data_IF_547649632607
#
_entry.id   IF_547649632607
#
_cell.length_a   1.000
_cell.length_b   1.000
_cell.length_c   1.000
_cell.angle_alpha   90.00
_cell.angle_beta   90.00
_cell.angle_gamma   90.00
#
_symmetry.space_group_name_H-M   'P 1'
#
loop_
_entity.id
_entity.type
_entity.pdbx_description
1 polymer ?
2 non-polymer ?
3 non-polymer ?
4 non-polymer ?
5 non-polymer ?
6 water ?
#
# COMPACT_ATOMS: atom_id res chain seq x y z
N UNK A 1 5.84 -49.65 4.10
CA UNK A 1 5.76 -48.19 4.30
C UNK A 1 5.50 -47.45 3.01
N UNK A 2 5.57 -46.13 3.08
CA UNK A 2 5.25 -45.29 1.93
C UNK A 2 5.95 -43.94 2.04
N UNK A 3 6.25 -43.35 0.89
CA UNK A 3 6.71 -41.97 0.80
C UNK A 3 5.70 -41.11 0.06
N UNK A 4 5.53 -39.86 0.53
CA UNK A 4 4.59 -38.91 -0.04
C UNK A 4 5.27 -37.54 -0.20
N UNK A 5 5.11 -36.93 -1.38
CA UNK A 5 5.44 -35.53 -1.57
C UNK A 5 4.35 -34.75 -2.29
N UNK A 6 4.47 -33.42 -2.20
CA UNK A 6 3.55 -32.48 -2.84
C UNK A 6 3.96 -32.10 -4.24
N UNK A 7 3.14 -31.25 -4.83
CA UNK A 7 3.45 -30.66 -6.13
C UNK A 7 4.42 -29.48 -5.97
N UNK A 8 4.96 -29.02 -7.11
CA UNK A 8 5.79 -27.81 -7.13
C UNK A 8 4.92 -26.59 -7.42
N UNK A 9 5.04 -25.56 -6.59
CA UNK A 9 4.34 -24.30 -6.83
C UNK A 9 5.30 -23.36 -7.53
N UNK A 10 4.85 -22.79 -8.65
CA UNK A 10 5.62 -21.76 -9.36
C UNK A 10 4.88 -20.42 -9.25
N UNK A 11 5.62 -19.36 -9.01
CA UNK A 11 4.97 -18.11 -8.67
C UNK A 11 5.66 -16.89 -9.28
N UNK A 12 4.85 -15.87 -9.54
CA UNK A 12 5.35 -14.58 -10.07
C UNK A 12 4.49 -13.41 -9.57
N UNK A 13 5.17 -12.47 -8.91
CA UNK A 13 4.54 -11.28 -8.35
C UNK A 13 4.48 -10.15 -9.37
N UNK A 14 3.46 -9.29 -9.23
CA UNK A 14 3.24 -8.16 -10.14
C UNK A 14 2.57 -7.04 -9.33
N UNK A 15 2.67 -5.82 -9.85
CA UNK A 15 2.04 -4.66 -9.25
C UNK A 15 0.66 -4.49 -9.89
N UNK A 16 -0.43 -4.65 -9.11
CA UNK A 16 -1.77 -4.47 -9.63
C UNK A 16 -2.06 -3.04 -9.91
N UNK A 17 -3.09 -2.80 -10.70
CA UNK A 17 -3.54 -1.46 -11.00
C UNK A 17 -5.04 -1.35 -10.86
N UNK A 18 -5.60 -0.16 -11.11
CA UNK A 18 -7.04 0.07 -10.99
C UNK A 18 -7.90 -0.89 -11.83
N UNK A 19 -7.34 -1.41 -12.92
CA UNK A 19 -8.10 -2.24 -13.85
C UNK A 19 -7.82 -3.73 -13.70
N UNK A 20 -6.98 -4.12 -12.75
CA UNK A 20 -6.63 -5.55 -12.57
C UNK A 20 -7.84 -6.49 -12.38
N UNK A 21 -8.76 -6.15 -11.48
CA UNK A 21 -9.93 -7.00 -11.22
C UNK A 21 -10.84 -7.10 -12.43
N UNK A 22 -11.09 -5.97 -13.09
CA UNK A 22 -11.89 -5.94 -14.34
C UNK A 22 -11.26 -6.83 -15.43
N UNK A 23 -9.93 -6.81 -15.56
CA UNK A 23 -9.26 -7.70 -16.52
C UNK A 23 -9.49 -9.16 -16.18
N UNK A 24 -9.39 -9.48 -14.90
CA UNK A 24 -9.62 -10.85 -14.42
C UNK A 24 -11.05 -11.34 -14.74
N UNK A 25 -12.02 -10.47 -14.47
CA UNK A 25 -13.43 -10.73 -14.73
C UNK A 25 -13.66 -10.98 -16.21
N UNK A 26 -13.13 -10.10 -17.06
CA UNK A 26 -13.33 -10.24 -18.51
C UNK A 26 -12.59 -11.43 -19.11
N UNK A 27 -11.52 -11.88 -18.44
CA UNK A 27 -10.82 -13.12 -18.82
C UNK A 27 -11.57 -14.38 -18.40
N UNK A 28 -12.64 -14.22 -17.63
CA UNK A 28 -13.44 -15.34 -17.16
C UNK A 28 -12.97 -15.94 -15.85
N UNK A 29 -12.11 -15.24 -15.11
CA UNK A 29 -11.72 -15.71 -13.78
C UNK A 29 -12.85 -15.55 -12.80
N UNK A 30 -12.87 -16.40 -11.78
CA UNK A 30 -13.84 -16.30 -10.70
C UNK A 30 -13.18 -16.07 -9.34
N UNK A 31 -13.75 -15.19 -8.55
CA UNK A 31 -13.24 -14.86 -7.24
C UNK A 31 -13.61 -15.94 -6.26
N UNK A 32 -12.68 -16.86 -5.95
CA UNK A 32 -12.96 -17.97 -5.05
C UNK A 32 -13.08 -17.67 -3.57
N UNK A 33 -12.22 -16.82 -3.04
CA UNK A 33 -12.41 -16.41 -1.64
C UNK A 33 -11.74 -15.11 -1.30
N UNK A 34 -12.22 -14.49 -0.24
CA UNK A 34 -11.68 -13.27 0.26
C UNK A 34 -11.32 -13.57 1.70
N UNK A 35 -10.12 -13.19 2.13
CA UNK A 35 -9.70 -13.54 3.48
C UNK A 35 -8.71 -12.53 4.05
N UNK A 36 -8.74 -12.38 5.37
CA UNK A 36 -7.88 -11.46 6.05
C UNK A 36 -7.04 -12.23 7.06
N UNK A 37 -5.74 -11.99 7.10
CA UNK A 37 -4.86 -12.73 8.00
C UNK A 37 -3.60 -11.95 8.39
N UNK A 38 -3.19 -12.11 9.65
CA UNK A 38 -1.91 -11.62 10.14
C UNK A 38 -0.73 -12.55 9.80
N UNK A 39 0.37 -11.97 9.30
CA UNK A 39 1.69 -12.62 9.22
C UNK A 39 2.62 -11.95 10.23
N UNK A 40 3.42 -12.76 10.93
CA UNK A 40 4.46 -12.26 11.84
C UNK A 40 5.76 -12.98 11.53
N UNK A 41 6.82 -12.23 11.20
CA UNK A 41 8.11 -12.81 10.89
C UNK A 41 9.05 -12.68 12.08
N UNK A 42 10.00 -13.61 12.17
CA UNK A 42 10.94 -13.70 13.31
C UNK A 42 12.37 -13.86 12.80
N UNK A 43 13.32 -13.26 13.50
CA UNK A 43 14.75 -13.41 13.22
C UNK A 43 15.55 -12.98 14.44
N UNK A 44 16.87 -13.11 14.36
CA UNK A 44 17.75 -12.65 15.42
C UNK A 44 18.14 -11.22 15.17
N UNK A 45 18.70 -10.58 16.19
CA UNK A 45 19.09 -9.18 16.07
C UNK A 45 20.13 -9.00 14.98
N UNK A 46 20.92 -10.03 14.67
CA UNK A 46 21.88 -9.92 13.58
C UNK A 46 21.34 -10.36 12.23
N UNK A 47 20.03 -10.64 12.16
CA UNK A 47 19.40 -11.07 10.92
C UNK A 47 19.99 -12.36 10.37
N UNK A 48 20.27 -13.31 11.25
CA UNK A 48 20.88 -14.54 10.84
C UNK A 48 20.03 -15.32 9.84
N UNK A 49 18.73 -15.41 10.08
CA UNK A 49 17.86 -16.11 9.15
C UNK A 49 17.79 -15.47 7.79
N UNK A 50 17.47 -14.19 7.76
CA UNK A 50 17.27 -13.50 6.49
C UNK A 50 18.55 -13.36 5.66
N UNK A 51 19.69 -13.15 6.31
CA UNK A 51 20.93 -12.99 5.58
C UNK A 51 21.30 -14.28 4.86
N UNK A 52 20.86 -15.42 5.38
CA UNK A 52 21.08 -16.70 4.72
C UNK A 52 19.86 -17.20 3.91
N UNK A 53 18.92 -16.31 3.61
CA UNK A 53 17.74 -16.62 2.79
C UNK A 53 16.78 -17.62 3.46
N UNK A 54 16.60 -17.45 4.77
CA UNK A 54 15.67 -18.24 5.57
C UNK A 54 14.59 -17.29 6.11
N UNK A 55 13.35 -17.75 6.08
CA UNK A 55 12.21 -16.88 6.32
C UNK A 55 11.21 -17.63 7.19
N UNK A 56 11.10 -17.20 8.45
CA UNK A 56 10.31 -17.85 9.47
C UNK A 56 9.13 -16.97 9.87
N UNK A 57 7.92 -17.52 9.75
CA UNK A 57 6.71 -16.79 10.11
C UNK A 57 5.68 -17.67 10.77
N UNK A 58 4.81 -17.00 11.52
CA UNK A 58 3.56 -17.58 12.00
C UNK A 58 2.41 -16.86 11.29
N UNK A 59 1.58 -17.61 10.61
CA UNK A 59 0.50 -17.06 9.81
C UNK A 59 -0.81 -17.41 10.48
N UNK A 60 -1.60 -16.38 10.74
CA UNK A 60 -2.91 -16.54 11.35
C UNK A 60 -3.72 -17.58 10.59
N UNK A 61 -4.23 -18.56 11.31
CA UNK A 61 -5.06 -19.59 10.73
C UNK A 61 -4.30 -20.66 9.99
N UNK A 62 -2.97 -20.56 9.94
CA UNK A 62 -2.17 -21.61 9.30
C UNK A 62 -1.02 -22.16 10.14
N UNK A 63 -0.53 -21.41 11.12
CA UNK A 63 0.59 -21.89 11.94
C UNK A 63 1.96 -21.50 11.39
N UNK A 64 3.00 -22.19 11.87
CA UNK A 64 4.39 -21.85 11.55
C UNK A 64 4.82 -22.35 10.18
N UNK A 65 5.62 -21.54 9.50
CA UNK A 65 6.19 -21.95 8.24
C UNK A 65 7.59 -21.38 8.16
N UNK A 66 8.50 -22.18 7.60
CA UNK A 66 9.86 -21.76 7.36
C UNK A 66 10.22 -22.02 5.91
N UNK A 67 10.84 -21.05 5.25
CA UNK A 67 11.30 -21.24 3.88
C UNK A 67 12.81 -21.25 3.82
N UNK A 68 13.38 -22.25 3.16
CA UNK A 68 14.83 -22.37 3.08
C UNK A 68 15.28 -22.33 1.67
N UNK A 69 16.50 -21.87 1.43
CA UNK A 69 16.88 -21.89 0.03
C UNK A 69 17.11 -23.29 -0.44
N UNK A 70 16.98 -23.47 -1.73
CA UNK A 70 17.18 -24.75 -2.36
C UNK A 70 18.37 -24.63 -3.27
N UNK A 71 18.97 -25.75 -3.61
CA UNK A 71 20.15 -25.73 -4.45
C UNK A 71 19.78 -26.13 -5.87
N UNK A 75 14.99 -23.71 -12.25
CA UNK A 75 14.94 -22.34 -12.76
C UNK A 75 16.27 -21.65 -12.48
N UNK A 76 17.04 -21.39 -13.53
CA UNK A 76 18.37 -20.77 -13.44
C UNK A 76 18.36 -19.32 -13.01
N UNK A 77 17.59 -18.46 -13.71
CA UNK A 77 17.50 -17.05 -13.31
C UNK A 77 16.57 -16.75 -12.12
N UNK A 78 15.74 -17.72 -11.71
CA UNK A 78 14.68 -17.52 -10.69
C UNK A 78 14.90 -18.39 -9.41
N UNK A 79 14.49 -17.89 -8.24
CA UNK A 79 14.78 -18.57 -6.97
C UNK A 79 14.07 -19.92 -6.75
N UNK A 80 14.65 -20.71 -5.84
CA UNK A 80 14.15 -22.01 -5.43
C UNK A 80 14.05 -22.11 -3.92
N UNK A 81 12.89 -22.51 -3.42
CA UNK A 81 12.70 -22.64 -1.99
C UNK A 81 12.10 -24.00 -1.62
N UNK A 82 12.48 -24.49 -0.44
CA UNK A 82 11.82 -25.61 0.19
C UNK A 82 11.02 -24.99 1.32
N UNK A 83 9.72 -25.30 1.36
CA UNK A 83 8.83 -24.88 2.43
C UNK A 83 8.65 -26.02 3.42
N UNK A 84 8.75 -25.67 4.71
CA UNK A 84 8.63 -26.58 5.83
C UNK A 84 7.53 -26.08 6.72
N UNK A 85 6.52 -26.92 6.92
CA UNK A 85 5.42 -26.60 7.80
C UNK A 85 5.27 -27.58 8.95
N UNK A 86 6.09 -28.63 8.98
CA UNK A 86 6.16 -29.53 10.13
C UNK A 86 6.92 -28.83 11.26
N UNK A 87 6.30 -28.60 12.43
CA UNK A 87 6.99 -27.85 13.53
C UNK A 87 8.32 -28.48 13.94
N UNK A 88 8.33 -29.82 14.02
CA UNK A 88 9.52 -30.56 14.37
C UNK A 88 10.64 -30.43 13.33
N UNK A 89 10.30 -30.41 12.05
CA UNK A 89 11.31 -30.15 11.01
C UNK A 89 11.75 -28.66 10.98
N UNK A 90 10.85 -27.73 11.31
CA UNK A 90 11.24 -26.31 11.41
C UNK A 90 12.35 -26.21 12.49
N UNK A 91 12.00 -26.68 13.69
CA UNK A 91 12.88 -26.62 14.86
C UNK A 91 14.27 -27.24 14.61
N UNK A 92 14.31 -28.37 13.90
CA UNK A 92 15.58 -29.03 13.58
C UNK A 92 16.41 -28.18 12.64
N UNK A 93 15.74 -27.55 11.68
CA UNK A 93 16.42 -26.66 10.75
C UNK A 93 16.94 -25.43 11.46
N UNK A 94 16.15 -24.89 12.39
CA UNK A 94 16.58 -23.73 13.16
C UNK A 94 17.76 -24.08 14.09
N UNK A 95 17.76 -25.29 14.66
CA UNK A 95 18.88 -25.71 15.52
C UNK A 95 20.16 -25.85 14.70
N UNK A 96 20.08 -26.47 13.54
CA UNK A 96 21.26 -26.60 12.74
C UNK A 96 21.87 -25.23 12.46
N UNK A 97 21.04 -24.31 11.97
CA UNK A 97 21.48 -22.94 11.66
C UNK A 97 21.91 -22.06 12.83
N UNK A 98 21.12 -22.03 13.88
CA UNK A 98 21.44 -21.16 15.01
C UNK A 98 22.14 -21.88 16.16
N UNK A 99 22.44 -23.15 15.92
CA UNK A 99 23.29 -23.98 16.76
C UNK A 99 23.06 -24.24 18.24
N UNK A 100 21.83 -24.42 18.72
CA UNK A 100 21.67 -24.72 20.14
C UNK A 100 21.87 -26.20 20.34
N UNK A 101 23.12 -26.60 20.56
CA UNK A 101 23.44 -28.01 20.72
C UNK A 101 22.71 -28.51 21.93
N UNK A 102 22.74 -27.69 22.99
CA UNK A 102 22.06 -28.03 24.22
C UNK A 102 20.56 -28.03 24.06
N UNK A 103 20.06 -27.03 23.35
CA UNK A 103 18.63 -26.87 23.30
C UNK A 103 17.94 -28.18 22.99
N UNK A 104 16.87 -28.42 23.73
CA UNK A 104 16.06 -29.62 23.59
C UNK A 104 14.80 -29.30 22.77
N UNK A 105 14.37 -30.21 21.85
CA UNK A 105 13.23 -29.78 21.01
C UNK A 105 11.88 -29.61 21.71
N UNK A 106 11.03 -28.85 21.05
CA UNK A 106 9.68 -28.57 21.51
C UNK A 106 8.96 -27.87 20.36
N UNK A 107 7.79 -27.28 20.57
CA UNK A 107 7.13 -26.51 19.53
C UNK A 107 8.01 -25.33 19.18
N UNK A 108 7.86 -24.80 17.97
CA UNK A 108 8.63 -23.65 17.52
C UNK A 108 8.54 -22.49 18.53
N UNK A 109 7.33 -22.19 18.99
CA UNK A 109 7.12 -21.08 19.94
C UNK A 109 8.06 -21.20 21.15
N UNK A 110 8.14 -22.39 21.72
CA UNK A 110 8.95 -22.67 22.90
C UNK A 110 10.45 -22.50 22.69
N UNK A 111 10.93 -22.67 21.46
CA UNK A 111 12.37 -22.58 21.23
C UNK A 111 12.83 -21.17 20.87
N UNK A 112 11.90 -20.21 20.80
CA UNK A 112 12.21 -18.86 20.30
C UNK A 112 13.25 -18.11 21.16
N UNK A 113 12.90 -17.93 22.43
CA UNK A 113 13.81 -17.32 23.41
C UNK A 113 15.17 -17.98 23.40
N UNK A 114 15.19 -19.29 23.54
CA UNK A 114 16.45 -20.05 23.54
C UNK A 114 17.31 -19.72 22.31
N UNK A 115 16.68 -19.48 21.16
CA UNK A 115 17.44 -19.13 19.95
C UNK A 115 17.64 -17.62 19.74
N UNK A 116 17.24 -16.78 20.70
CA UNK A 116 17.26 -15.33 20.53
C UNK A 116 16.55 -14.89 19.23
N UNK A 117 15.41 -15.54 18.95
CA UNK A 117 14.50 -15.14 17.88
C UNK A 117 13.44 -14.19 18.41
N UNK A 118 13.31 -13.05 17.73
CA UNK A 118 12.31 -12.04 18.03
C UNK A 118 11.54 -11.64 16.78
N UNK A 119 10.32 -11.19 17.01
CA UNK A 119 9.45 -10.57 16.03
C UNK A 119 10.20 -9.42 15.34
N UNK A 120 10.29 -9.48 14.01
CA UNK A 120 10.94 -8.45 13.19
C UNK A 120 9.93 -7.66 12.34
N UNK A 121 8.72 -8.21 12.16
CA UNK A 121 7.68 -7.56 11.35
C UNK A 121 6.35 -8.28 11.54
N UNK A 122 5.28 -7.52 11.65
CA UNK A 122 3.93 -8.04 11.69
C UNK A 122 3.00 -7.13 10.88
N UNK A 123 2.07 -7.72 10.13
CA UNK A 123 1.12 -6.96 9.34
C UNK A 123 -0.05 -7.84 8.90
N UNK A 124 -1.17 -7.17 8.62
CA UNK A 124 -2.41 -7.83 8.22
C UNK A 124 -2.61 -7.64 6.71
N UNK A 125 -2.83 -8.75 6.04
CA UNK A 125 -3.14 -8.80 4.61
C UNK A 125 -4.63 -9.10 4.39
N UNK A 126 -5.25 -8.30 3.51
CA UNK A 126 -6.58 -8.60 2.97
C UNK A 126 -6.37 -9.12 1.57
N UNK A 127 -6.84 -10.35 1.33
CA UNK A 127 -6.57 -11.07 0.11
C UNK A 127 -7.86 -11.40 -0.63
N UNK A 128 -7.84 -11.20 -1.96
CA UNK A 128 -8.81 -11.82 -2.88
C UNK A 128 -8.10 -12.86 -3.74
N UNK A 129 -8.64 -14.06 -3.73
CA UNK A 129 -8.04 -15.15 -4.46
C UNK A 129 -8.94 -15.52 -5.61
N UNK A 130 -8.38 -15.45 -6.82
CA UNK A 130 -9.10 -15.71 -8.07
C UNK A 130 -8.54 -16.96 -8.74
N UNK A 131 -9.39 -17.63 -9.52
CA UNK A 131 -9.01 -18.84 -10.29
C UNK A 131 -9.29 -18.59 -11.77
N UNK A 132 -8.34 -18.98 -12.62
CA UNK A 132 -8.42 -18.71 -14.06
C UNK A 132 -8.08 -19.93 -14.88
N UNK A 133 -9.09 -20.44 -15.60
CA UNK A 133 -8.93 -21.50 -16.59
C UNK A 133 -8.68 -20.91 -17.97
N UNK A 134 -7.62 -21.34 -18.64
CA UNK A 134 -7.28 -20.86 -19.98
C UNK A 134 -7.50 -22.00 -20.97
N UNK A 135 -8.07 -21.65 -22.13
CA UNK A 135 -8.30 -22.55 -23.29
C UNK A 135 -8.45 -24.05 -22.99
N UNK A 141 -4.02 -25.84 -18.98
CA UNK A 141 -5.41 -26.29 -18.80
C UNK A 141 -5.87 -26.25 -17.32
N UNK A 142 -5.08 -26.78 -16.35
CA UNK A 142 -5.39 -26.53 -14.92
C UNK A 142 -5.46 -25.03 -14.55
N UNK A 143 -6.37 -24.69 -13.63
CA UNK A 143 -6.61 -23.28 -13.31
C UNK A 143 -5.40 -22.66 -12.61
N UNK A 144 -4.98 -21.51 -13.11
CA UNK A 144 -4.03 -20.68 -12.41
C UNK A 144 -4.74 -20.06 -11.21
N UNK A 145 -4.00 -19.78 -10.16
CA UNK A 145 -4.47 -18.94 -9.07
C UNK A 145 -3.86 -17.54 -9.19
N UNK A 146 -4.66 -16.52 -8.90
CA UNK A 146 -4.16 -15.16 -8.76
C UNK A 146 -4.55 -14.64 -7.38
N UNK A 147 -3.54 -14.42 -6.55
CA UNK A 147 -3.75 -13.83 -5.23
C UNK A 147 -3.52 -12.34 -5.35
N UNK A 148 -4.53 -11.52 -5.01
CA UNK A 148 -4.37 -10.07 -4.94
C UNK A 148 -4.32 -9.67 -3.48
N UNK A 149 -3.14 -9.20 -3.02
CA UNK A 149 -2.93 -8.85 -1.61
C UNK A 149 -2.85 -7.34 -1.37
N UNK A 150 -3.56 -6.89 -0.33
CA UNK A 150 -3.46 -5.53 0.19
C UNK A 150 -3.01 -5.57 1.67
N UNK A 151 -1.80 -5.05 1.93
CA UNK A 151 -1.23 -5.05 3.28
C UNK A 151 -1.70 -3.80 3.99
N UNK A 152 -1.98 -3.94 5.27
CA UNK A 152 -2.55 -2.83 6.01
C UNK A 152 -1.62 -1.66 6.13
N UNK A 153 -0.32 -1.85 5.95
CA UNK A 153 0.61 -0.73 6.00
C UNK A 153 0.59 0.12 4.72
N UNK A 154 -0.12 -0.37 3.70
CA UNK A 154 -0.33 0.40 2.47
C UNK A 154 0.56 -0.04 1.32
N UNK A 155 0.34 -1.27 0.86
CA UNK A 155 1.10 -1.82 -0.26
C UNK A 155 0.26 -2.93 -0.85
N UNK A 156 0.17 -2.96 -2.17
CA UNK A 156 -0.63 -3.97 -2.88
C UNK A 156 0.26 -4.74 -3.81
N UNK A 157 0.10 -6.06 -3.86
CA UNK A 157 0.92 -6.90 -4.74
C UNK A 157 0.01 -8.04 -5.15
N UNK A 158 0.14 -8.44 -6.40
CA UNK A 158 -0.57 -9.59 -6.91
C UNK A 158 0.44 -10.67 -7.19
N UNK A 159 -0.05 -11.89 -7.31
CA UNK A 159 0.82 -12.99 -7.66
C UNK A 159 0.06 -14.04 -8.45
N UNK A 160 0.71 -14.56 -9.49
CA UNK A 160 0.13 -15.63 -10.28
C UNK A 160 0.86 -16.89 -9.89
N UNK A 161 0.09 -17.94 -9.58
CA UNK A 161 0.59 -19.25 -9.08
C UNK A 161 0.12 -20.39 -9.99
N UNK A 162 1.04 -21.28 -10.38
CA UNK A 162 0.71 -22.52 -11.08
C UNK A 162 1.29 -23.70 -10.29
N UNK A 163 0.65 -24.87 -10.36
CA UNK A 163 1.21 -26.11 -9.82
C UNK A 163 1.68 -27.01 -10.95
N UNK A 164 2.82 -27.68 -10.77
CA UNK A 164 3.35 -28.68 -11.70
C UNK A 164 3.90 -29.89 -10.92
N UNK A 165 4.08 -31.02 -11.62
CA UNK A 165 4.51 -32.30 -11.01
C UNK A 165 6.02 -32.49 -10.95
N UNK A 166 6.74 -32.20 -12.04
CA UNK A 166 8.18 -32.45 -12.13
C UNK A 166 8.91 -31.14 -12.30
N UNK A 167 10.19 -31.12 -11.91
CA UNK A 167 11.04 -29.94 -12.09
C UNK A 167 11.25 -29.57 -13.56
N UNK A 168 11.14 -30.57 -14.45
CA UNK A 168 11.24 -30.33 -15.90
C UNK A 168 10.19 -29.34 -16.42
N UNK A 169 9.03 -29.31 -15.78
CA UNK A 169 7.92 -28.46 -16.21
C UNK A 169 8.06 -27.00 -15.73
N UNK A 170 8.97 -26.75 -14.78
CA UNK A 170 9.07 -25.43 -14.17
C UNK A 170 9.39 -24.28 -15.16
N UNK A 171 10.39 -24.46 -16.08
CA UNK A 171 10.70 -23.35 -17.01
C UNK A 171 9.52 -22.87 -17.87
N UNK A 172 8.74 -23.78 -18.45
CA UNK A 172 7.59 -23.38 -19.27
C UNK A 172 6.50 -22.73 -18.41
N UNK A 173 6.27 -23.28 -17.22
CA UNK A 173 5.27 -22.73 -16.33
C UNK A 173 5.63 -21.27 -15.92
N UNK A 174 6.92 -21.05 -15.63
CA UNK A 174 7.42 -19.72 -15.29
C UNK A 174 7.15 -18.71 -16.39
N UNK A 175 7.45 -19.08 -17.62
CA UNK A 175 7.22 -18.19 -18.78
C UNK A 175 5.74 -17.87 -18.94
N UNK A 176 4.89 -18.89 -18.84
CA UNK A 176 3.45 -18.67 -18.89
C UNK A 176 2.99 -17.67 -17.84
N UNK A 177 3.42 -17.85 -16.59
CA UNK A 177 2.87 -17.00 -15.55
C UNK A 177 3.46 -15.60 -15.57
N UNK A 178 4.71 -15.48 -16.04
CA UNK A 178 5.32 -14.16 -16.29
C UNK A 178 4.47 -13.41 -17.34
N UNK A 179 4.22 -14.06 -18.47
CA UNK A 179 3.36 -13.47 -19.51
C UNK A 179 1.96 -13.10 -18.99
N UNK A 180 1.31 -13.99 -18.24
CA UNK A 180 -0.02 -13.65 -17.67
C UNK A 180 0.07 -12.45 -16.71
N UNK A 181 1.08 -12.49 -15.85
CA UNK A 181 1.34 -11.39 -14.90
C UNK A 181 1.43 -10.04 -15.59
N UNK A 182 2.10 -10.01 -16.74
CA UNK A 182 2.30 -8.77 -17.50
C UNK A 182 1.01 -8.18 -18.05
N UNK A 183 0.01 -9.02 -18.27
CA UNK A 183 -1.29 -8.55 -18.73
C UNK A 183 -2.17 -8.05 -17.60
N UNK A 184 -1.86 -8.44 -16.37
CA UNK A 184 -2.71 -8.09 -15.25
C UNK A 184 -2.21 -6.86 -14.48
N UNK A 185 -0.90 -6.60 -14.58
CA UNK A 185 -0.24 -5.59 -13.76
C UNK A 185 0.25 -4.37 -14.54
N UNK A 186 0.81 -3.43 -13.79
CA UNK A 186 1.41 -2.23 -14.36
C UNK A 186 2.67 -2.70 -15.10
N UNK A 187 3.01 -2.10 -16.27
CA UNK A 187 4.29 -2.45 -16.94
C UNK A 187 5.48 -2.37 -16.02
N UNK A 188 6.36 -3.37 -16.08
CA UNK A 188 7.59 -3.35 -15.26
C UNK A 188 8.65 -4.29 -15.82
N UNK A 189 9.91 -3.93 -15.61
CA UNK A 189 11.03 -4.79 -15.99
C UNK A 189 11.10 -5.98 -15.04
N UNK A 190 11.14 -5.69 -13.73
CA UNK A 190 11.40 -6.69 -12.70
C UNK A 190 10.15 -7.10 -11.93
N UNK A 191 10.29 -8.21 -11.22
CA UNK A 191 9.21 -8.74 -10.41
C UNK A 191 8.89 -7.76 -9.28
N UNK A 192 7.61 -7.58 -8.98
CA UNK A 192 7.16 -6.76 -7.84
C UNK A 192 7.72 -7.31 -6.49
N UNK A 193 8.04 -6.42 -5.53
CA UNK A 193 8.61 -6.91 -4.27
C UNK A 193 7.60 -7.61 -3.36
N UNK A 194 8.11 -8.54 -2.55
CA UNK A 194 7.34 -9.15 -1.46
C UNK A 194 6.92 -8.13 -0.41
N UNK A 195 5.74 -8.35 0.17
CA UNK A 195 5.21 -7.49 1.20
C UNK A 195 6.25 -7.24 2.30
N UNK A 196 6.90 -8.31 2.78
CA UNK A 196 7.88 -8.19 3.87
C UNK A 196 9.07 -7.30 3.50
N UNK A 197 9.53 -7.37 2.25
CA UNK A 197 10.66 -6.56 1.82
C UNK A 197 10.29 -5.07 1.78
N UNK A 198 9.05 -4.75 1.39
CA UNK A 198 8.57 -3.36 1.39
C UNK A 198 8.45 -2.85 2.85
N UNK A 199 7.89 -3.70 3.73
CA UNK A 199 7.82 -3.41 5.16
C UNK A 199 9.21 -3.08 5.73
N UNK A 200 10.19 -3.93 5.42
CA UNK A 200 11.55 -3.74 5.95
C UNK A 200 12.12 -2.45 5.43
N UNK A 201 12.03 -2.25 4.12
CA UNK A 201 12.55 -1.04 3.53
C UNK A 201 11.96 0.24 4.15
N UNK A 202 10.65 0.27 4.38
CA UNK A 202 10.02 1.49 4.87
C UNK A 202 10.20 1.67 6.36
N UNK A 203 10.17 0.58 7.11
CA UNK A 203 10.06 0.69 8.56
C UNK A 203 11.23 0.15 9.36
N UNK A 204 12.14 -0.59 8.71
CA UNK A 204 13.35 -1.08 9.36
C UNK A 204 14.51 -0.90 8.43
N UNK A 205 14.72 0.33 7.95
CA UNK A 205 15.65 0.58 6.85
C UNK A 205 17.12 0.20 7.12
N UNK A 206 17.54 0.16 8.39
CA UNK A 206 18.89 -0.32 8.74
C UNK A 206 19.03 -1.82 8.46
N UNK A 207 18.03 -2.60 8.86
CA UNK A 207 17.95 -4.03 8.51
C UNK A 207 17.93 -4.23 6.99
N UNK A 208 17.12 -3.44 6.26
CA UNK A 208 17.01 -3.53 4.80
C UNK A 208 18.34 -3.31 4.14
N UNK A 209 19.11 -2.39 4.71
CA UNK A 209 20.41 -2.02 4.18
C UNK A 209 21.39 -3.18 4.32
N UNK A 210 21.41 -3.82 5.49
CA UNK A 210 22.17 -5.07 5.67
C UNK A 210 21.82 -6.10 4.59
N UNK A 211 20.52 -6.27 4.31
CA UNK A 211 20.09 -7.26 3.33
C UNK A 211 20.55 -6.87 1.95
N UNK A 212 20.37 -5.59 1.60
CA UNK A 212 20.87 -5.07 0.33
C UNK A 212 22.34 -5.38 0.16
N UNK A 213 23.15 -5.03 1.16
CA UNK A 213 24.60 -5.21 1.12
C UNK A 213 24.98 -6.65 0.81
N UNK A 214 24.43 -7.58 1.58
CA UNK A 214 24.70 -9.02 1.42
C UNK A 214 24.52 -9.58 0.01
N UNK A 215 23.46 -9.18 -0.69
CA UNK A 215 23.05 -9.83 -1.95
C UNK A 215 23.85 -9.45 -3.21
N UNK A 216 24.54 -8.31 -3.21
CA UNK A 216 25.18 -7.78 -4.43
C UNK A 216 26.46 -8.52 -4.82
N UNK B 1 -29.97 41.10 5.02
CA UNK B 1 -29.13 39.99 4.51
C UNK B 1 -28.00 39.67 5.47
N UNK B 2 -27.26 38.63 5.14
CA UNK B 2 -26.16 38.14 5.98
C UNK B 2 -24.98 37.73 5.10
N UNK B 3 -23.79 37.78 5.68
CA UNK B 3 -22.62 37.16 5.06
C UNK B 3 -22.11 36.08 5.99
N UNK B 4 -21.67 34.97 5.40
CA UNK B 4 -21.14 33.84 6.15
C UNK B 4 -19.81 33.38 5.55
N UNK B 5 -18.87 33.01 6.42
CA UNK B 5 -17.61 32.39 5.96
C UNK B 5 -17.07 31.30 6.91
N UNK B 6 -16.34 30.35 6.33
CA UNK B 6 -15.77 29.23 7.06
C UNK B 6 -14.49 29.63 7.78
N UNK B 7 -13.92 28.67 8.49
CA UNK B 7 -12.60 28.83 9.13
C UNK B 7 -11.51 28.50 8.12
N UNK B 8 -10.27 28.77 8.47
CA UNK B 8 -9.12 28.40 7.65
C UNK B 8 -8.66 27.02 8.14
N UNK B 9 -8.53 26.08 7.20
CA UNK B 9 -7.97 24.76 7.52
C UNK B 9 -6.46 24.74 7.23
N UNK B 10 -5.67 24.22 8.17
CA UNK B 10 -4.23 24.03 7.96
C UNK B 10 -3.94 22.54 8.05
N UNK B 11 -3.13 22.06 7.11
CA UNK B 11 -2.93 20.61 6.96
C UNK B 11 -1.48 20.23 6.69
N UNK B 12 -1.10 19.02 7.07
CA UNK B 12 0.24 18.50 6.80
C UNK B 12 0.14 16.99 6.70
N UNK B 13 0.50 16.45 5.54
CA UNK B 13 0.52 15.00 5.31
C UNK B 13 1.80 14.29 5.79
N UNK B 14 1.65 13.04 6.21
CA UNK B 14 2.78 12.25 6.67
C UNK B 14 2.57 10.81 6.26
N UNK B 15 3.65 10.04 6.28
CA UNK B 15 3.62 8.62 5.91
C UNK B 15 3.41 7.79 7.20
N UNK B 16 2.23 7.14 7.37
CA UNK B 16 2.03 6.36 8.57
C UNK B 16 2.85 5.08 8.56
N UNK B 17 3.02 4.49 9.73
CA UNK B 17 3.70 3.21 9.90
C UNK B 17 2.88 2.33 10.81
N UNK B 18 3.38 1.11 11.11
CA UNK B 18 2.63 0.14 11.91
C UNK B 18 2.28 0.56 13.35
N UNK B 19 2.99 1.52 13.93
CA UNK B 19 2.68 1.98 15.29
C UNK B 19 1.94 3.32 15.36
N UNK B 20 1.55 3.88 14.21
CA UNK B 20 0.84 5.16 14.16
C UNK B 20 -0.46 5.13 15.01
N UNK B 21 -1.24 4.06 14.88
CA UNK B 21 -2.49 3.96 15.66
C UNK B 21 -2.22 3.84 17.16
N UNK B 22 -1.27 2.96 17.53
CA UNK B 22 -0.81 2.81 18.94
C UNK B 22 -0.34 4.19 19.49
N UNK B 23 0.45 4.91 18.71
CA UNK B 23 0.88 6.25 19.12
C UNK B 23 -0.29 7.20 19.40
N UNK B 24 -1.24 7.27 18.46
CA UNK B 24 -2.46 8.09 18.65
C UNK B 24 -3.24 7.70 19.92
N UNK B 25 -3.43 6.40 20.13
CA UNK B 25 -4.12 5.90 21.31
C UNK B 25 -3.41 6.33 22.58
N UNK B 26 -2.09 6.10 22.66
CA UNK B 26 -1.33 6.46 23.87
C UNK B 26 -1.20 7.95 24.07
N UNK B 27 -1.31 8.75 23.00
CA UNK B 27 -1.50 10.20 23.19
C UNK B 27 -2.88 10.58 23.70
N UNK B 28 -3.83 9.64 23.77
CA UNK B 28 -5.19 9.92 24.24
C UNK B 28 -6.12 10.43 23.16
N UNK B 29 -5.76 10.24 21.89
CA UNK B 29 -6.66 10.61 20.79
C UNK B 29 -7.79 9.59 20.71
N UNK B 30 -8.97 10.04 20.28
CA UNK B 30 -10.14 9.17 20.13
C UNK B 30 -10.55 9.01 18.67
N UNK B 31 -11.02 7.82 18.33
CA UNK B 31 -11.42 7.47 16.97
C UNK B 31 -12.83 7.96 16.72
N UNK B 32 -13.03 8.97 15.87
CA UNK B 32 -14.35 9.58 15.68
C UNK B 32 -15.20 8.86 14.62
N UNK B 33 -14.59 8.46 13.52
CA UNK B 33 -15.29 7.64 12.52
C UNK B 33 -14.39 6.87 11.57
N UNK B 34 -15.00 5.87 10.95
CA UNK B 34 -14.36 5.02 9.96
C UNK B 34 -15.28 5.02 8.73
N UNK B 35 -14.80 5.58 7.62
CA UNK B 35 -15.63 5.82 6.43
C UNK B 35 -14.89 5.40 5.16
N UNK B 36 -15.65 5.02 4.14
CA UNK B 36 -15.13 4.61 2.84
C UNK B 36 -15.79 5.48 1.78
N UNK B 37 -15.01 5.97 0.82
CA UNK B 37 -15.52 6.94 -0.17
C UNK B 37 -14.67 6.99 -1.44
N UNK B 38 -15.35 6.96 -2.58
CA UNK B 38 -14.72 7.09 -3.90
C UNK B 38 -14.43 8.57 -4.21
N UNK B 39 -13.26 8.82 -4.77
CA UNK B 39 -12.90 10.14 -5.32
C UNK B 39 -12.72 9.96 -6.81
N UNK B 40 -13.22 10.91 -7.60
CA UNK B 40 -13.06 10.86 -9.05
C UNK B 40 -12.62 12.24 -9.55
N UNK B 41 -11.41 12.29 -10.11
CA UNK B 41 -10.85 13.56 -10.58
C UNK B 41 -10.98 13.72 -12.09
N UNK B 42 -11.08 14.98 -12.51
CA UNK B 42 -11.38 15.30 -13.90
C UNK B 42 -10.41 16.33 -14.45
N UNK B 43 -10.07 16.18 -15.73
CA UNK B 43 -9.23 17.13 -16.43
C UNK B 43 -9.37 16.96 -17.94
N UNK B 44 -8.77 17.87 -18.70
CA UNK B 44 -8.79 17.74 -20.15
C UNK B 44 -7.65 16.86 -20.56
N UNK B 45 -7.60 16.48 -21.83
CA UNK B 45 -6.53 15.62 -22.29
C UNK B 45 -5.21 16.34 -22.12
N UNK B 46 -5.23 17.67 -22.10
CA UNK B 46 -4.02 18.45 -21.88
C UNK B 46 -3.65 18.71 -20.43
N UNK B 47 -4.42 18.21 -19.48
CA UNK B 47 -4.11 18.45 -18.07
C UNK B 47 -4.13 19.92 -17.79
N UNK B 48 -5.04 20.62 -18.43
CA UNK B 48 -5.09 22.06 -18.28
C UNK B 48 -5.31 22.46 -16.85
N UNK B 49 -6.23 21.81 -16.16
CA UNK B 49 -6.53 22.15 -14.79
C UNK B 49 -5.35 21.91 -13.87
N UNK B 50 -4.80 20.70 -13.89
CA UNK B 50 -3.69 20.34 -13.02
C UNK B 50 -2.42 21.16 -13.29
N UNK B 51 -2.15 21.45 -14.56
CA UNK B 51 -0.98 22.25 -14.88
C UNK B 51 -1.06 23.67 -14.32
N UNK B 52 -2.27 24.20 -14.15
CA UNK B 52 -2.44 25.48 -13.44
C UNK B 52 -2.82 25.33 -11.94
N UNK B 53 -2.46 24.20 -11.32
CA UNK B 53 -2.67 23.96 -9.87
C UNK B 53 -4.16 24.07 -9.48
N UNK B 54 -5.02 23.54 -10.36
CA UNK B 54 -6.48 23.46 -10.20
C UNK B 54 -6.84 21.98 -10.13
N UNK B 55 -7.77 21.64 -9.24
CA UNK B 55 -8.03 20.24 -8.89
C UNK B 55 -9.52 20.04 -8.73
N UNK B 56 -10.12 19.37 -9.70
CA UNK B 56 -11.57 19.15 -9.75
C UNK B 56 -11.95 17.71 -9.48
N UNK B 57 -12.87 17.52 -8.55
CA UNK B 57 -13.25 16.17 -8.17
C UNK B 57 -14.71 16.10 -7.76
N UNK B 58 -15.21 14.87 -7.82
CA UNK B 58 -16.50 14.52 -7.31
C UNK B 58 -16.31 13.42 -6.30
N UNK B 59 -16.63 13.72 -5.06
CA UNK B 59 -16.42 12.79 -3.97
C UNK B 59 -17.75 12.22 -3.49
N UNK B 60 -17.79 10.89 -3.49
CA UNK B 60 -18.92 10.10 -3.01
C UNK B 60 -19.43 10.61 -1.66
N UNK B 61 -20.74 10.82 -1.59
CA UNK B 61 -21.40 11.31 -0.38
C UNK B 61 -21.16 12.79 -0.17
N UNK B 62 -20.54 13.43 -1.14
CA UNK B 62 -20.22 14.81 -1.00
C UNK B 62 -20.26 15.25 -2.43
N UNK B 63 -20.31 16.54 -2.67
CA UNK B 63 -20.53 17.03 -4.02
C UNK B 63 -19.29 17.22 -4.89
N UNK B 64 -19.43 18.14 -5.82
CA UNK B 64 -18.32 18.54 -6.64
C UNK B 64 -17.49 19.47 -5.80
N UNK B 65 -16.19 19.43 -5.99
CA UNK B 65 -15.26 20.22 -5.22
C UNK B 65 -14.19 20.72 -6.16
N UNK B 66 -13.75 21.94 -6.03
CA UNK B 66 -12.64 22.40 -6.86
C UNK B 66 -11.71 23.20 -6.00
N UNK B 67 -10.42 22.94 -6.12
CA UNK B 67 -9.45 23.69 -5.33
C UNK B 67 -8.64 24.54 -6.28
N UNK B 68 -8.48 25.82 -5.97
CA UNK B 68 -7.72 26.74 -6.81
C UNK B 68 -6.65 27.43 -5.99
N UNK B 69 -5.58 27.92 -6.65
CA UNK B 69 -4.58 28.61 -5.81
C UNK B 69 -5.03 29.99 -5.37
N UNK B 78 5.10 27.53 1.98
CA UNK B 78 3.94 26.64 2.12
C UNK B 78 2.77 27.04 1.22
N UNK B 79 2.00 26.05 0.78
CA UNK B 79 0.94 26.26 -0.23
C UNK B 79 -0.35 26.86 0.33
N UNK B 80 -1.12 27.49 -0.58
CA UNK B 80 -2.37 28.21 -0.27
C UNK B 80 -3.45 27.86 -1.28
N UNK B 81 -4.62 27.45 -0.81
CA UNK B 81 -5.71 27.12 -1.69
C UNK B 81 -7.04 27.75 -1.28
N UNK B 82 -7.91 27.84 -2.27
CA UNK B 82 -9.27 28.24 -2.05
C UNK B 82 -10.12 27.07 -2.50
N UNK B 83 -10.98 26.59 -1.61
CA UNK B 83 -11.91 25.49 -1.88
C UNK B 83 -13.32 26.02 -2.24
N UNK B 84 -13.90 25.45 -3.30
CA UNK B 84 -15.18 25.88 -3.86
C UNK B 84 -16.07 24.66 -3.96
N UNK B 85 -17.20 24.68 -3.24
CA UNK B 85 -18.19 23.61 -3.25
C UNK B 85 -19.58 24.07 -3.71
N UNK B 86 -19.74 25.37 -4.01
CA UNK B 86 -20.89 25.83 -4.80
C UNK B 86 -20.63 25.47 -6.26
N UNK B 87 -21.44 24.56 -6.80
CA UNK B 87 -21.39 24.25 -8.25
C UNK B 87 -21.37 25.49 -9.14
N UNK B 88 -22.10 26.53 -8.75
CA UNK B 88 -22.18 27.77 -9.51
C UNK B 88 -20.83 28.47 -9.59
N UNK B 89 -20.20 28.71 -8.43
CA UNK B 89 -18.87 29.31 -8.42
C UNK B 89 -17.87 28.39 -9.11
N UNK B 90 -18.10 27.06 -9.02
CA UNK B 90 -17.23 26.10 -9.71
C UNK B 90 -17.23 26.35 -11.23
N UNK B 91 -18.40 26.52 -11.81
CA UNK B 91 -18.52 26.66 -13.28
C UNK B 91 -17.92 28.00 -13.77
N UNK B 92 -18.21 29.08 -13.05
CA UNK B 92 -17.58 30.37 -13.28
C UNK B 92 -16.05 30.22 -13.44
N UNK B 93 -15.45 29.63 -12.41
CA UNK B 93 -14.00 29.43 -12.38
C UNK B 93 -13.57 28.50 -13.53
N UNK B 94 -14.36 27.47 -13.81
CA UNK B 94 -14.07 26.59 -14.94
C UNK B 94 -14.07 27.34 -16.30
N UNK B 95 -15.14 28.07 -16.61
CA UNK B 95 -15.19 28.85 -17.86
C UNK B 95 -14.08 29.92 -17.91
N UNK B 96 -13.84 30.58 -16.78
CA UNK B 96 -12.81 31.61 -16.71
C UNK B 96 -11.39 31.09 -17.02
N UNK B 97 -11.15 29.79 -16.84
CA UNK B 97 -9.89 29.15 -17.23
C UNK B 97 -9.88 28.44 -18.56
N UNK B 98 -11.02 27.88 -18.98
CA UNK B 98 -11.06 27.04 -20.18
C UNK B 98 -11.80 27.69 -21.34
N UNK B 105 -24.36 26.51 -21.05
CA UNK B 105 -23.52 26.93 -19.93
C UNK B 105 -24.24 26.94 -18.55
N UNK B 106 -24.48 25.74 -17.99
CA UNK B 106 -25.32 25.54 -16.78
C UNK B 106 -25.11 24.20 -16.02
N UNK B 107 -24.28 24.20 -14.98
CA UNK B 107 -24.03 23.02 -14.13
C UNK B 107 -22.73 22.29 -14.49
N UNK B 108 -22.10 21.67 -13.49
CA UNK B 108 -20.76 21.03 -13.64
C UNK B 108 -20.67 19.75 -14.51
N UNK B 109 -21.55 18.77 -14.30
CA UNK B 109 -21.53 17.51 -15.06
C UNK B 109 -21.80 17.81 -16.53
N UNK B 110 -22.78 18.68 -16.69
CA UNK B 110 -23.25 19.15 -17.96
C UNK B 110 -22.16 19.87 -18.69
N UNK B 111 -21.39 20.69 -17.98
CA UNK B 111 -20.35 21.41 -18.66
C UNK B 111 -19.14 20.55 -18.94
N UNK B 112 -19.17 19.31 -18.47
CA UNK B 112 -18.01 18.43 -18.66
C UNK B 112 -17.65 18.13 -20.09
N UNK B 113 -18.59 17.59 -20.85
CA UNK B 113 -18.33 17.25 -22.24
C UNK B 113 -18.11 18.55 -22.97
N UNK B 114 -18.92 19.51 -22.60
CA UNK B 114 -18.88 20.79 -23.19
C UNK B 114 -17.52 21.37 -22.98
N UNK B 115 -16.93 21.14 -21.81
CA UNK B 115 -15.61 21.66 -21.54
C UNK B 115 -14.47 20.72 -21.91
N UNK B 116 -14.80 19.53 -22.40
CA UNK B 116 -13.77 18.57 -22.75
C UNK B 116 -13.08 17.98 -21.52
N UNK B 117 -13.81 17.86 -20.43
CA UNK B 117 -13.25 17.29 -19.22
C UNK B 117 -13.56 15.82 -19.14
N UNK B 118 -12.54 15.03 -18.88
CA UNK B 118 -12.73 13.60 -18.70
C UNK B 118 -12.20 13.19 -17.34
N UNK B 119 -12.55 11.97 -16.97
CA UNK B 119 -12.09 11.34 -15.76
C UNK B 119 -10.65 10.96 -15.97
N UNK B 120 -9.76 11.43 -15.08
CA UNK B 120 -8.32 11.16 -15.06
C UNK B 120 -7.92 10.07 -14.06
N UNK B 121 -8.67 9.99 -12.96
CA UNK B 121 -8.35 9.06 -11.88
C UNK B 121 -9.60 8.80 -11.04
N UNK B 122 -9.70 7.58 -10.53
CA UNK B 122 -10.75 7.22 -9.60
C UNK B 122 -10.25 6.12 -8.67
N UNK B 123 -10.49 6.29 -7.36
CA UNK B 123 -10.06 5.33 -6.35
C UNK B 123 -10.94 5.45 -5.11
N UNK B 124 -10.97 4.37 -4.33
CA UNK B 124 -11.66 4.35 -3.04
C UNK B 124 -10.67 4.41 -1.86
N UNK B 125 -10.92 5.35 -0.97
CA UNK B 125 -10.17 5.52 0.26
C UNK B 125 -10.99 4.98 1.44
N UNK B 126 -10.34 4.13 2.23
CA UNK B 126 -10.84 3.75 3.56
C UNK B 126 -10.12 4.62 4.59
N UNK B 127 -10.90 5.40 5.34
CA UNK B 127 -10.40 6.39 6.29
C UNK B 127 -10.76 6.08 7.74
N UNK B 128 -9.79 6.27 8.64
CA UNK B 128 -10.04 6.43 10.06
C UNK B 128 -9.68 7.85 10.48
N UNK B 129 -10.63 8.49 11.13
CA UNK B 129 -10.48 9.86 11.51
C UNK B 129 -10.46 9.99 13.05
N UNK B 130 -9.39 10.60 13.56
CA UNK B 130 -9.14 10.67 14.99
C UNK B 130 -9.18 12.13 15.43
N UNK B 131 -9.56 12.39 16.68
CA UNK B 131 -9.44 13.74 17.28
C UNK B 131 -8.43 13.70 18.44
N UNK B 132 -7.61 14.75 18.57
CA UNK B 132 -6.59 14.78 19.61
C UNK B 132 -6.55 16.12 20.27
N UNK B 133 -6.74 16.12 21.58
CA UNK B 133 -6.68 17.35 22.35
C UNK B 133 -5.35 17.38 23.07
N UNK B 134 -4.71 18.54 23.08
CA UNK B 134 -3.43 18.68 23.76
C UNK B 134 -3.47 19.69 24.87
N UNK B 135 -2.56 19.54 25.83
CA UNK B 135 -2.29 20.53 26.88
C UNK B 135 -3.53 21.14 27.52
N UNK B 141 -6.05 25.22 24.43
CA UNK B 141 -6.15 23.80 24.10
C UNK B 141 -6.34 23.60 22.59
N UNK B 142 -5.22 23.48 21.86
CA UNK B 142 -5.27 23.02 20.48
C UNK B 142 -6.09 21.73 20.29
N UNK B 143 -7.01 21.75 19.32
CA UNK B 143 -7.87 20.62 18.97
C UNK B 143 -7.55 20.17 17.53
N UNK B 144 -7.05 18.94 17.38
CA UNK B 144 -6.52 18.44 16.10
C UNK B 144 -7.33 17.27 15.57
N UNK B 145 -7.37 17.18 14.23
CA UNK B 145 -7.90 16.01 13.53
C UNK B 145 -6.78 15.32 12.80
N UNK B 146 -6.81 13.99 12.83
CA UNK B 146 -5.83 13.16 12.13
C UNK B 146 -6.63 12.18 11.31
N UNK B 147 -6.55 12.33 9.99
CA UNK B 147 -7.17 11.43 9.02
C UNK B 147 -6.12 10.44 8.58
N UNK B 148 -6.42 9.15 8.72
CA UNK B 148 -5.54 8.08 8.25
C UNK B 148 -6.22 7.40 7.07
N UNK B 149 -5.67 7.58 5.87
CA UNK B 149 -6.30 7.15 4.61
C UNK B 149 -5.52 5.97 4.02
N UNK B 150 -6.27 4.94 3.62
CA UNK B 150 -5.78 3.82 2.83
C UNK B 150 -6.51 3.83 1.47
N UNK B 151 -5.74 4.10 0.41
CA UNK B 151 -6.25 4.00 -0.97
C UNK B 151 -6.29 2.55 -1.44
N UNK B 152 -7.36 2.20 -2.13
CA UNK B 152 -7.58 0.84 -2.57
C UNK B 152 -6.50 0.38 -3.51
N UNK B 153 -5.81 1.28 -4.21
CA UNK B 153 -4.73 0.87 -5.10
C UNK B 153 -3.45 0.55 -4.35
N UNK B 154 -3.42 0.76 -3.03
CA UNK B 154 -2.27 0.37 -2.23
C UNK B 154 -1.31 1.49 -1.84
N UNK B 155 -1.81 2.42 -1.07
CA UNK B 155 -0.99 3.53 -0.61
C UNK B 155 -1.66 4.06 0.65
N UNK B 156 -0.89 4.30 1.69
CA UNK B 156 -1.43 4.81 2.94
C UNK B 156 -0.86 6.18 3.15
N UNK B 157 -1.68 7.11 3.61
CA UNK B 157 -1.19 8.45 3.91
C UNK B 157 -2.00 9.01 5.08
N UNK B 158 -1.34 9.83 5.90
CA UNK B 158 -1.97 10.42 7.05
C UNK B 158 -1.93 11.91 6.92
N UNK B 159 -2.83 12.58 7.64
CA UNK B 159 -2.79 14.02 7.63
C UNK B 159 -3.22 14.62 8.96
N UNK B 160 -2.47 15.61 9.43
CA UNK B 160 -2.87 16.36 10.62
C UNK B 160 -3.49 17.67 10.15
N UNK B 161 -4.62 18.02 10.76
CA UNK B 161 -5.48 19.12 10.35
C UNK B 161 -5.83 19.98 11.56
N UNK B 162 -5.72 21.29 11.41
CA UNK B 162 -6.18 22.24 12.44
C UNK B 162 -6.92 23.42 11.80
N UNK B 163 -7.85 24.00 12.54
CA UNK B 163 -8.68 25.10 12.08
C UNK B 163 -8.31 26.34 12.84
N UNK B 164 -8.16 27.46 12.14
CA UNK B 164 -7.95 28.77 12.79
C UNK B 164 -8.85 29.81 12.16
N UNK B 165 -8.92 30.98 12.78
CA UNK B 165 -9.81 32.08 12.35
C UNK B 165 -9.15 33.03 11.37
N UNK B 166 -7.88 33.40 11.60
CA UNK B 166 -7.19 34.40 10.78
C UNK B 166 -5.93 33.87 10.11
N UNK B 167 -5.55 34.55 9.03
CA UNK B 167 -4.36 34.19 8.24
C UNK B 167 -3.07 34.32 9.08
N UNK B 168 -3.06 35.25 10.02
CA UNK B 168 -1.92 35.48 10.89
C UNK B 168 -1.69 34.37 11.93
N UNK B 169 -2.70 33.54 12.18
CA UNK B 169 -2.53 32.39 13.06
C UNK B 169 -1.94 31.17 12.35
N UNK B 170 -1.89 31.24 11.03
CA UNK B 170 -1.53 30.11 10.18
C UNK B 170 -0.08 29.62 10.35
N UNK B 171 0.93 30.52 10.35
CA UNK B 171 2.31 30.03 10.48
C UNK B 171 2.59 29.22 11.76
N UNK B 172 2.09 29.71 12.90
CA UNK B 172 2.24 28.99 14.17
C UNK B 172 1.50 27.64 14.17
N UNK B 173 0.29 27.60 13.62
CA UNK B 173 -0.47 26.35 13.53
C UNK B 173 0.21 25.31 12.62
N UNK B 174 0.76 25.78 11.51
CA UNK B 174 1.57 24.93 10.64
C UNK B 174 2.77 24.26 11.33
N UNK B 175 3.55 25.04 12.08
CA UNK B 175 4.72 24.50 12.81
C UNK B 175 4.29 23.43 13.81
N UNK B 176 3.21 23.72 14.53
CA UNK B 176 2.61 22.72 15.43
C UNK B 176 2.20 21.41 14.75
N UNK B 177 1.50 21.48 13.63
CA UNK B 177 1.02 20.22 13.02
C UNK B 177 2.16 19.49 12.30
N UNK B 178 3.13 20.24 11.78
CA UNK B 178 4.36 19.63 11.26
C UNK B 178 5.07 18.84 12.34
N UNK B 179 5.26 19.43 13.51
CA UNK B 179 5.87 18.72 14.64
C UNK B 179 5.06 17.51 15.06
N UNK B 180 3.74 17.66 15.17
CA UNK B 180 2.90 16.52 15.56
C UNK B 180 2.97 15.43 14.48
N UNK B 181 2.94 15.82 13.22
CA UNK B 181 3.00 14.84 12.12
C UNK B 181 4.27 14.02 12.23
N UNK B 182 5.37 14.70 12.60
CA UNK B 182 6.68 14.06 12.72
C UNK B 182 6.76 12.98 13.81
N UNK B 183 5.91 13.10 14.82
CA UNK B 183 5.86 12.07 15.88
C UNK B 183 5.01 10.88 15.51
N UNK B 184 4.07 11.06 14.57
CA UNK B 184 3.12 10.00 14.21
C UNK B 184 3.55 9.11 13.06
N UNK B 185 4.39 9.66 12.16
CA UNK B 185 4.82 8.99 10.93
C UNK B 185 6.27 8.52 10.86
N UNK B 186 6.62 7.95 9.71
CA UNK B 186 7.96 7.46 9.44
C UNK B 186 8.84 8.72 9.29
N UNK B 187 10.14 8.66 9.71
CA UNK B 187 11.04 9.79 9.47
C UNK B 187 11.13 10.21 8.00
N UNK B 188 10.93 11.50 7.76
CA UNK B 188 10.94 12.06 6.40
C UNK B 188 11.40 13.51 6.41
N UNK B 189 12.07 13.92 5.33
CA UNK B 189 12.45 15.32 5.11
C UNK B 189 11.25 16.12 4.60
N UNK B 190 10.60 15.59 3.56
CA UNK B 190 9.49 16.26 2.86
C UNK B 190 8.10 15.71 3.24
N UNK B 191 7.07 16.49 2.92
CA UNK B 191 5.69 16.12 3.17
C UNK B 191 5.38 14.92 2.32
N UNK B 192 4.61 13.98 2.85
CA UNK B 192 4.20 12.79 2.09
C UNK B 192 3.29 13.20 0.94
N UNK B 193 3.30 12.45 -0.18
CA UNK B 193 2.54 12.86 -1.37
C UNK B 193 1.04 12.54 -1.23
N UNK B 194 0.23 13.36 -1.92
CA UNK B 194 -1.20 13.15 -2.01
C UNK B 194 -1.51 11.86 -2.75
N UNK B 195 -2.61 11.22 -2.36
CA UNK B 195 -3.05 10.00 -2.98
C UNK B 195 -3.12 10.15 -4.50
N UNK B 196 -3.70 11.25 -4.99
CA UNK B 196 -3.84 11.46 -6.43
C UNK B 196 -2.49 11.48 -7.15
N UNK B 197 -1.49 12.12 -6.54
CA UNK B 197 -0.15 12.24 -7.13
C UNK B 197 0.50 10.87 -7.23
N UNK B 198 0.31 10.01 -6.22
CA UNK B 198 0.80 8.61 -6.28
C UNK B 198 0.07 7.81 -7.37
N UNK B 199 -1.24 7.99 -7.48
CA UNK B 199 -2.01 7.37 -8.56
C UNK B 199 -1.47 7.75 -9.94
N UNK B 200 -1.30 9.05 -10.19
CA UNK B 200 -0.77 9.52 -11.48
C UNK B 200 0.62 8.93 -11.78
N UNK B 201 1.52 9.04 -10.81
CA UNK B 201 2.88 8.50 -10.98
C UNK B 201 2.90 7.02 -11.33
N UNK B 202 2.01 6.25 -10.74
CA UNK B 202 2.06 4.82 -10.92
C UNK B 202 1.27 4.37 -12.13
N UNK B 203 0.15 5.02 -12.40
CA UNK B 203 -0.74 4.52 -13.44
C UNK B 203 -0.89 5.42 -14.65
N UNK B 204 -0.44 6.67 -14.55
CA UNK B 204 -0.52 7.60 -15.68
C UNK B 204 0.79 8.32 -15.79
N UNK B 205 1.89 7.56 -15.90
CA UNK B 205 3.21 8.16 -15.79
C UNK B 205 3.54 9.28 -16.81
N UNK B 206 2.90 9.25 -17.99
CA UNK B 206 3.09 10.30 -19.02
C UNK B 206 2.51 11.62 -18.52
N UNK B 207 1.31 11.56 -17.96
CA UNK B 207 0.72 12.70 -17.30
C UNK B 207 1.58 13.18 -16.10
N UNK B 208 2.04 12.25 -15.25
CA UNK B 208 2.88 12.63 -14.11
C UNK B 208 4.16 13.34 -14.55
N UNK B 209 4.75 12.84 -15.64
CA UNK B 209 5.91 13.47 -16.27
C UNK B 209 5.67 14.95 -16.64
N UNK B 210 4.51 15.22 -17.27
CA UNK B 210 4.11 16.61 -17.61
C UNK B 210 4.16 17.51 -16.36
N UNK B 211 3.57 17.03 -15.25
CA UNK B 211 3.47 17.80 -14.02
C UNK B 211 4.81 18.05 -13.38
N UNK B 212 5.70 17.05 -13.41
CA UNK B 212 7.08 17.25 -12.98
C UNK B 212 7.77 18.38 -13.75
N UNK B 213 7.72 18.29 -15.08
CA UNK B 213 8.38 19.25 -15.95
C UNK B 213 7.85 20.65 -15.67
N UNK B 214 6.53 20.80 -15.79
CA UNK B 214 5.87 22.09 -15.56
C UNK B 214 6.19 22.71 -14.20
N UNK B 215 6.24 21.90 -13.15
CA UNK B 215 6.49 22.38 -11.79
C UNK B 215 7.95 22.78 -11.60
N UNK B 216 8.84 22.13 -12.35
CA UNK B 216 10.27 22.43 -12.35
C UNK B 216 10.53 23.79 -13.01
#
# INVERSE_FOLDING_TARGET
>A
GAMTQGLIEVERKFAPGPDTEERLQELGATLEHRVTFRDTYYDTSELSLMLSDHWLRQREGSGWELKCPGVTGVSGPHNEYVEVTSEAAIVAQLFELLGSGEQKPAGVAAVLGSLKLQEVASFITTRSSWKLALSGAHGQEPQLTIDLDSADFGYAVGEVEAMVHEKAEVPAALEKIITVSSMLGVPAQEEAPAKLMVYLQRFRPLDYQRLLEAASS
>B
GAMTQGLIEVERKFAPGPDTEERLQELGATLEHRVTFRDTYYDTSELSLMLSDHWLRQREGSGWELKCPGVTGVSGPHNEYVEVTSEAAIVAQLFELLGSGEQKPAGVAAVLGSLKLQEVASFITTRSSWKLALSGAHGQEPQLTIDLDSADFGYAVGEVEAMVHEKAEVPAALEKIITVSSMLGVPAQEEAPAKLMVYLQRFRPLDYQRLLEAASS
#
